data_IF_861344426320
#
_entry.id   IF_861344426320
#
_cell.length_a   1.000
_cell.length_b   1.000
_cell.length_c   1.000
_cell.angle_alpha   90.00
_cell.angle_beta   90.00
_cell.angle_gamma   90.00
#
_symmetry.space_group_name_H-M   'P 1'
#
loop_
_entity.id
_entity.type
_entity.pdbx_description
1 polymer ?
#
# COMPACT_ATOMS: atom_id res chain seq x y z
N UNK A 1 -13.45 3.46 5.08
CA UNK A 1 -13.66 2.14 5.64
C UNK A 1 -12.83 1.29 5.98
N UNK A 2 -12.06 1.11 7.13
CA UNK A 2 -11.20 -0.18 7.62
C UNK A 2 -11.85 -1.06 7.82
N UNK A 3 -11.77 -2.09 7.04
CA UNK A 3 -12.59 -3.89 7.18
C UNK A 3 -11.69 -4.43 8.02
N UNK A 4 -11.89 -4.83 8.76
CA UNK A 4 -10.74 -6.01 9.62
C UNK A 4 -10.56 -7.21 9.05
N UNK A 5 -11.57 -7.52 7.80
CA UNK A 5 -11.57 -8.85 7.36
C UNK A 5 -12.28 -8.60 6.05
N UNK A 6 -11.71 -9.51 5.21
CA UNK A 6 -12.81 -9.68 3.37
C UNK A 6 -13.31 -10.96 3.55
N UNK A 7 -14.35 -10.75 2.93
CA UNK A 7 -15.34 -12.20 3.29
C UNK A 7 -15.42 -12.43 1.77
N UNK A 8 -14.72 -13.66 1.55
CA UNK A 8 -14.58 -14.06 -0.07
C UNK A 8 -16.28 -14.78 -0.01
N UNK A 9 -17.45 -15.24 1.16
CA UNK A 9 -18.29 -15.60 0.60
C UNK A 9 -19.29 -14.98 1.54
N UNK A 10 -21.15 -14.79 1.02
CA UNK A 10 -22.06 -14.29 1.22
C UNK A 10 -22.09 -13.12 0.88
N UNK A 11 -23.20 -12.73 1.83
CA UNK A 11 -23.56 -10.95 1.16
C UNK A 11 -23.92 -10.16 2.01
N UNK A 12 -23.55 -8.79 2.30
CA UNK A 12 -24.04 -8.17 3.02
C UNK A 12 -25.98 -7.79 3.62
N UNK A 13 -26.24 -7.26 4.47
CA UNK A 13 -27.42 -7.23 4.42
C UNK A 13 -27.93 -5.88 4.24
N UNK A 14 -28.49 -4.88 3.41
CA UNK A 14 -28.24 -3.14 3.50
C UNK A 14 -29.94 -2.87 4.19
N UNK A 15 -30.77 -3.49 3.66
CA UNK A 15 -32.01 -3.40 4.06
C UNK A 15 -32.95 -3.85 5.23
N UNK A 16 -33.70 -4.00 5.57
CA UNK A 16 -34.43 -5.00 6.52
C UNK A 16 -35.53 -5.63 6.02
N UNK A 17 -35.91 -4.77 5.23
CA UNK A 17 -36.63 -4.78 3.82
C UNK A 17 -36.44 -5.41 2.62
N UNK A 18 -37.19 -6.54 2.18
CA UNK A 18 -36.93 -7.90 0.75
C UNK A 18 -37.50 -6.81 -0.25
N UNK A 19 -37.72 -5.98 -0.35
CA UNK A 19 -37.91 -5.35 -1.45
C UNK A 19 -36.95 -4.47 -1.54
N UNK A 20 -36.88 -3.74 -0.90
CA UNK A 20 -35.09 -2.49 -0.79
C UNK A 20 -34.15 -3.40 -0.67
N UNK A 21 -34.13 -4.67 -0.46
CA UNK A 21 -32.83 -5.09 -0.67
C UNK A 21 -32.55 -5.92 -2.15
N UNK A 22 -34.17 -6.34 -2.74
CA UNK A 22 -34.08 -6.86 -3.98
C UNK A 22 -33.21 -5.95 -5.04
N UNK A 23 -34.02 -4.50 -4.27
CA UNK A 23 -33.68 -3.58 -5.34
C UNK A 23 -32.02 -3.15 -4.87
N UNK A 24 -31.11 -3.37 -4.41
CA UNK A 24 -29.90 -3.40 -4.45
C UNK A 24 -29.35 -4.48 -5.16
N UNK A 25 -29.70 -5.03 -5.70
CA UNK A 25 -28.96 -6.17 -6.04
C UNK A 25 -29.37 -5.86 -8.35
N UNK A 26 -28.31 -6.05 -8.81
CA UNK A 26 -28.31 -6.05 -10.20
C UNK A 26 -27.59 -6.58 -11.24
N UNK A 27 -28.48 -7.11 -12.25
CA UNK A 27 -27.83 -8.07 -13.46
C UNK A 27 -27.37 -6.94 -14.10
N UNK A 28 -26.26 -7.18 -14.95
CA UNK A 28 -25.35 -6.30 -16.24
C UNK A 28 -26.44 -5.49 -16.79
N UNK A 29 -26.96 -6.87 -17.37
CA UNK A 29 -28.15 -6.52 -18.62
C UNK A 29 -28.89 -5.38 -18.45
N UNK A 30 -29.86 -4.95 -16.99
CA UNK A 30 -30.64 -4.35 -17.12
C UNK A 30 -30.01 -2.70 -17.23
N UNK A 31 -28.77 -2.95 -16.68
CA UNK A 31 -28.00 -1.36 -16.91
C UNK A 31 -27.59 -0.97 -18.55
N UNK A 32 -27.19 -2.44 -19.03
CA UNK A 32 -26.90 -1.93 -20.63
C UNK A 32 -28.49 -1.50 -21.46
N UNK A 33 -29.27 -2.54 -21.00
CA UNK A 33 -31.06 -1.97 -21.24
C UNK A 33 -31.32 -1.13 -21.03
N UNK A 34 -31.06 -0.56 -20.35
CA UNK A 34 -31.07 1.11 -19.93
C UNK A 34 -30.60 2.11 -20.68
N UNK A 35 -29.35 2.02 -20.61
CA UNK A 35 -28.62 3.05 -21.12
C UNK A 35 -28.08 3.00 -22.82
N UNK A 36 -28.09 1.92 -23.74
CA UNK A 36 -28.10 1.77 -24.80
C UNK A 36 -29.05 2.31 -25.71
N UNK A 37 -30.14 2.49 -25.34
CA UNK A 37 -31.16 3.28 -26.13
C UNK A 37 -31.05 4.68 -25.97
N UNK A 38 -30.70 5.14 -24.49
CA UNK A 38 -30.54 6.41 -24.41
C UNK A 38 -29.48 7.12 -24.95
N UNK A 39 -28.09 6.69 -25.18
CA UNK A 39 -27.13 6.91 -25.63
C UNK A 39 -27.58 6.92 -27.62
N UNK A 40 -28.07 5.57 -27.92
CA UNK A 40 -28.47 6.29 -29.18
C UNK A 40 -29.05 6.92 -30.02
N UNK A 41 -30.05 6.78 -29.31
CA UNK A 41 -31.42 8.38 -29.59
C UNK A 41 -30.33 9.66 -29.20
N UNK A 42 -29.89 10.28 -28.32
CA UNK A 42 -28.83 11.45 -27.83
C UNK A 42 -27.88 11.68 -28.91
N UNK A 43 -26.74 10.60 -29.56
CA UNK A 43 -25.94 10.92 -30.69
C UNK A 43 -26.70 10.74 -32.33
N UNK A 44 -27.82 9.99 -31.90
CA UNK A 44 -29.10 10.16 -33.46
C UNK A 44 -29.32 11.61 -33.33
N UNK A 45 -29.87 12.34 -32.07
CA UNK A 45 -30.58 13.90 -32.60
C UNK A 45 -29.78 14.47 -32.53
N UNK A 46 -28.74 14.48 -31.91
CA UNK A 46 -27.35 15.28 -32.43
C UNK A 46 -26.82 15.57 -33.49
N UNK A 47 -26.69 14.52 -34.40
CA UNK A 47 -26.42 14.53 -35.84
C UNK A 47 -28.01 14.77 -36.69
N UNK A 48 -28.89 14.43 -36.65
CA UNK A 48 -30.42 14.12 -37.42
C UNK A 48 -30.65 15.45 -36.97
N UNK A 49 -30.85 16.15 -35.67
CA UNK A 49 -31.94 16.90 -35.09
C UNK A 49 -31.28 18.13 -34.69
N UNK A 50 -29.86 17.97 -34.73
CA UNK A 50 -29.20 19.26 -33.95
C UNK A 50 -27.58 19.79 -35.16
N UNK A 51 -27.86 18.93 -36.28
CA UNK A 51 -27.25 19.33 -37.03
C UNK A 51 -25.19 18.52 -37.33
N UNK A 52 -25.53 18.90 -36.19
CA UNK A 52 -23.73 18.48 -35.82
C UNK A 52 -22.92 17.29 -36.78
N UNK A 53 -21.45 18.09 -37.28
CA UNK A 53 -21.11 17.20 -38.13
C UNK A 53 -20.43 15.65 -37.03
N UNK A 54 -20.38 14.58 -37.70
CA UNK A 54 -20.24 13.62 -37.19
C UNK A 54 -18.39 13.05 -36.68
N UNK A 55 -17.50 14.17 -36.83
CA UNK A 55 -16.37 14.36 -36.50
C UNK A 55 -16.54 14.87 -35.19
N UNK A 56 -17.24 15.88 -34.78
CA UNK A 56 -17.89 17.04 -33.62
C UNK A 56 -18.31 15.84 -33.10
N UNK A 57 -18.94 15.05 -32.82
CA UNK A 57 -19.61 13.95 -32.15
C UNK A 57 -18.73 13.08 -31.58
N UNK A 58 -17.92 12.43 -32.49
CA UNK A 58 -16.74 11.85 -32.44
C UNK A 58 -15.92 11.91 -31.38
N UNK A 59 -15.24 13.24 -31.97
CA UNK A 59 -14.75 13.95 -30.84
C UNK A 59 -14.89 14.34 -29.58
N UNK A 60 -16.13 14.60 -29.02
CA UNK A 60 -16.51 15.12 -28.42
C UNK A 60 -16.86 14.05 -27.32
N UNK A 61 -17.28 13.09 -27.95
CA UNK A 61 -17.89 11.52 -27.09
C UNK A 61 -16.38 10.47 -26.58
N UNK A 62 -15.14 11.06 -27.66
CA UNK A 62 -13.98 10.37 -27.02
C UNK A 62 -13.11 11.19 -25.92
N UNK A 63 -13.74 12.46 -26.07
CA UNK A 63 -13.39 13.14 -25.01
C UNK A 63 -14.00 12.69 -23.63
N UNK A 64 -15.02 12.50 -23.66
CA UNK A 64 -16.14 12.39 -22.23
C UNK A 64 -16.12 11.17 -22.11
N UNK A 65 -15.53 10.11 -22.77
CA UNK A 65 -14.94 8.51 -22.71
C UNK A 65 -13.55 8.80 -21.77
N UNK A 66 -12.81 9.60 -21.82
CA UNK A 66 -11.60 10.05 -21.52
C UNK A 66 -11.72 10.31 -20.45
N UNK A 67 -12.81 11.55 -20.17
CA UNK A 67 -12.84 12.10 -18.96
C UNK A 67 -13.60 11.62 -17.67
N UNK A 68 -14.35 10.69 -17.99
CA UNK A 68 -14.97 9.47 -17.75
C UNK A 68 -13.98 8.42 -16.93
N UNK A 69 -12.58 8.23 -17.10
CA UNK A 69 -11.62 7.65 -16.70
C UNK A 69 -11.37 8.46 -15.23
N UNK A 70 -11.05 9.56 -15.45
CA UNK A 70 -10.52 10.58 -14.24
C UNK A 70 -11.65 11.03 -13.36
N UNK A 71 -12.94 10.73 -13.84
CA UNK A 71 -13.92 10.94 -13.16
C UNK A 71 -14.14 9.57 -12.15
N UNK A 72 -13.97 8.23 -12.73
CA UNK A 72 -13.76 7.09 -11.95
C UNK A 72 -12.93 6.74 -10.99
N UNK A 73 -11.43 7.66 -11.35
CA UNK A 73 -10.58 7.66 -10.46
C UNK A 73 -10.47 8.51 -9.21
N UNK A 74 -11.48 9.58 -9.68
CA UNK A 74 -11.83 10.61 -8.41
C UNK A 74 -12.93 10.33 -7.39
N UNK A 75 -14.03 9.57 -8.19
CA UNK A 75 -15.03 9.11 -7.48
C UNK A 75 -14.61 7.92 -6.35
N UNK A 76 -14.09 7.08 -6.80
CA UNK A 76 -13.76 5.89 -6.26
C UNK A 76 -12.42 6.63 -5.07
N UNK A 77 -11.93 7.30 -4.95
CA UNK A 77 -10.86 8.05 -4.43
C UNK A 77 -11.62 8.38 -3.12
N UNK A 78 -11.88 9.65 -3.76
CA UNK A 78 -12.63 10.76 -2.52
C UNK A 78 -14.56 10.44 -2.34
N UNK A 79 -15.10 9.95 -3.25
CA UNK A 79 -16.68 9.40 -2.59
C UNK A 79 -16.44 8.09 -2.08
N UNK A 80 -16.32 7.43 -2.61
CA UNK A 80 -16.27 5.78 -2.54
C UNK A 80 -15.39 5.00 -1.46
N UNK A 81 -14.66 5.84 -1.16
CA UNK A 81 -13.38 5.76 -0.04
C UNK A 81 -13.59 6.87 0.80
N UNK A 82 -14.42 7.60 1.40
CA UNK A 82 -15.07 8.90 1.88
C UNK A 82 -15.19 8.15 3.28
N UNK A 83 -13.98 8.78 4.70
CA UNK A 83 -13.95 8.19 5.66
C UNK A 83 -14.51 9.64 6.54
N UNK A 84 -15.88 9.28 6.98
CA UNK A 84 -16.97 10.70 7.86
C UNK A 84 -17.01 9.99 8.84
N UNK A 85 -16.97 10.76 9.87
CA UNK A 85 -17.98 9.82 11.64
C UNK A 85 -19.57 10.57 11.60
N UNK A 86 -20.04 10.72 10.44
CA UNK A 86 -21.29 11.11 10.56
C UNK A 86 -22.55 9.66 10.23
N UNK A 87 -23.38 9.23 11.06
CA UNK A 87 -23.84 7.62 10.65
C UNK A 87 -24.39 7.93 9.26
N UNK A 88 -25.10 8.88 8.89
CA UNK A 88 -25.79 8.97 7.79
C UNK A 88 -24.83 8.75 5.95
N UNK A 89 -23.57 9.70 6.29
CA UNK A 89 -22.93 9.58 5.49
C UNK A 89 -21.99 8.07 5.47
N UNK A 90 -21.86 8.02 6.65
CA UNK A 90 -21.62 6.06 6.63
C UNK A 90 -22.02 5.48 6.11
N UNK A 91 -23.19 5.44 6.45
CA UNK A 91 -24.16 4.33 5.81
C UNK A 91 -24.32 4.37 4.25
N UNK A 92 -24.72 5.53 3.59
CA UNK A 92 -24.47 5.84 2.31
C UNK A 92 -23.36 5.66 1.41
N UNK A 93 -22.55 5.57 2.03
CA UNK A 93 -20.53 5.23 1.17
C UNK A 93 -20.78 3.55 1.50
N UNK A 94 -20.78 3.06 2.90
CA UNK A 94 -21.50 1.86 2.71
C UNK A 94 -22.23 0.77 1.63
N UNK A 95 -23.80 1.21 1.50
CA UNK A 95 -24.01 0.84 0.44
C UNK A 95 -23.83 1.10 -1.16
N UNK A 96 -23.20 2.42 -1.46
CA UNK A 96 -22.42 2.90 -2.34
C UNK A 96 -21.16 1.53 -2.68
N UNK A 97 -20.50 1.46 -2.07
CA UNK A 97 -19.06 1.03 -2.03
C UNK A 97 -18.38 0.34 -0.54
N UNK A 98 -18.51 0.47 0.11
CA UNK A 98 -18.36 -0.09 1.39
C UNK A 98 -18.82 -1.72 2.01
N UNK A 99 -19.71 -2.00 0.99
CA UNK A 99 -20.62 -3.27 1.00
C UNK A 99 -19.79 -4.92 0.08
N UNK A 100 -18.79 -3.54 -0.94
CA UNK A 100 -18.53 -4.03 -2.40
C UNK A 100 -17.01 -4.73 -1.36
N UNK A 101 -16.65 -3.91 -0.52
CA UNK A 101 -14.80 -4.06 0.14
C UNK A 101 -14.74 -5.60 1.05
N UNK A 102 -16.16 -5.21 1.52
CA UNK A 102 -16.36 -6.48 2.66
C UNK A 102 -16.49 -7.91 1.90
N UNK A 103 -17.63 -8.19 1.01
CA UNK A 103 -17.80 -8.70 -0.01
C UNK A 103 -17.57 -8.89 -1.49
N UNK A 104 -16.14 -8.66 -2.02
CA UNK A 104 -15.80 -8.32 -2.98
C UNK A 104 -16.55 -9.59 -3.70
N UNK A 105 -16.66 -10.76 -3.70
CA UNK A 105 -17.21 -12.01 -4.52
C UNK A 105 -18.57 -11.62 -4.79
N UNK A 106 -19.11 -10.68 -4.04
CA UNK A 106 -20.85 -10.68 -4.59
C UNK A 106 -20.97 -10.12 -5.48
N UNK A 107 -21.62 -11.29 -6.65
CA UNK A 107 -21.37 -10.71 -7.85
C UNK A 107 -22.75 -9.75 -8.13
N UNK A 108 -24.12 -10.00 -7.52
CA UNK A 108 -25.11 -9.19 -7.29
C UNK A 108 -24.95 -7.44 -6.92
N UNK A 109 -23.86 -7.44 -6.79
CA UNK A 109 -23.61 -5.77 -6.56
C UNK A 109 -22.25 -4.98 -6.57
N UNK A 110 -22.14 -6.21 -7.83
CA UNK A 110 -20.61 -4.71 -8.79
C UNK A 110 -21.04 -3.97 -9.36
N UNK A 111 -22.69 -4.31 -10.19
CA UNK A 111 -22.81 -2.84 -10.75
C UNK A 111 -24.27 -1.88 -9.62
N UNK A 112 -23.57 -0.93 -10.17
CA UNK A 112 -24.85 0.37 -9.40
C UNK A 112 -26.04 0.10 -9.45
N UNK A 113 -26.93 0.07 -8.69
CA UNK A 113 -28.64 -0.60 -9.23
C UNK A 113 -29.42 0.40 -10.07
N UNK A 114 -30.34 0.04 -10.90
CA UNK A 114 -30.76 0.92 -11.58
C UNK A 114 -31.51 2.40 -10.64
N UNK A 115 -31.62 2.08 -9.71
CA UNK A 115 -32.51 3.80 -9.03
C UNK A 115 -31.20 4.58 -8.63
N UNK A 116 -30.21 4.40 -7.57
CA UNK A 116 -29.45 4.86 -7.77
C UNK A 116 -28.58 5.62 -9.10
N UNK A 117 -28.22 5.13 -9.76
CA UNK A 117 -27.45 5.11 -11.25
C UNK A 117 -28.33 6.08 -11.93
N UNK A 118 -29.85 5.98 -12.20
CA UNK A 118 -30.54 6.70 -12.73
C UNK A 118 -30.42 8.32 -12.12
N UNK A 119 -30.71 8.46 -10.79
CA UNK A 119 -30.92 9.97 -9.88
C UNK A 119 -29.64 10.63 -10.33
N UNK A 120 -27.83 9.37 -9.99
CA UNK A 120 -26.74 10.31 -10.18
C UNK A 120 -26.53 10.72 -11.95
N UNK A 121 -26.81 9.76 -12.76
CA UNK A 121 -26.95 10.01 -14.19
C UNK A 121 -27.65 11.14 -14.88
N UNK A 122 -28.97 11.13 -14.03
CA UNK A 122 -29.79 12.88 -14.20
C UNK A 122 -29.00 13.87 -13.77
N UNK A 123 -28.50 13.95 -12.65
CA UNK A 123 -27.81 15.20 -11.87
C UNK A 123 -26.55 15.31 -12.82
N UNK A 124 -25.78 14.38 -13.19
CA UNK A 124 -24.66 15.00 -13.90
C UNK A 124 -25.00 15.06 -15.94
N UNK A 125 -26.11 14.82 -16.04
CA UNK A 125 -26.91 15.35 -17.43
C UNK A 125 -27.33 16.64 -17.12
N UNK A 126 -27.86 17.03 -16.21
CA UNK A 126 -28.21 18.42 -15.72
C UNK A 126 -26.78 19.08 -15.56
N UNK A 127 -25.73 18.79 -15.01
CA UNK A 127 -24.93 19.39 -14.93
C UNK A 127 -24.00 19.90 -16.32
N UNK A 128 -24.10 18.96 -16.71
CA UNK A 128 -23.01 18.89 -17.91
C UNK A 128 -23.94 19.72 -18.85
N UNK A 129 -25.22 19.76 -19.29
CA UNK A 129 -26.15 20.47 -19.63
C UNK A 129 -26.44 22.05 -19.43
N UNK A 130 -26.00 22.10 -18.58
CA UNK A 130 -25.85 23.64 -18.05
C UNK A 130 -24.44 24.24 -18.23
N UNK A 131 -23.23 23.38 -18.25
CA UNK A 131 -22.22 23.89 -18.46
C UNK A 131 -21.58 23.75 -19.94
N UNK A 132 -22.36 23.07 -20.89
CA UNK A 132 -21.76 22.86 -22.32
C UNK A 132 -23.36 23.36 -23.08
N UNK A 133 -24.43 22.97 -23.01
CA UNK A 133 -25.31 23.35 -22.99
C UNK A 133 -26.01 22.46 -24.14
N UNK A 134 -26.15 22.17 -25.66
CA UNK A 134 -26.83 20.68 -26.71
C UNK A 134 -25.23 19.95 -26.71
N UNK A 135 -24.28 20.74 -26.05
CA UNK A 135 -23.16 19.84 -26.64
C UNK A 135 -23.61 18.23 -25.49
N UNK A 136 -23.83 18.41 -24.56
CA UNK A 136 -24.23 17.54 -23.31
C UNK A 136 -24.70 16.16 -23.92
N UNK A 137 -25.70 16.26 -24.94
CA UNK A 137 -25.72 15.45 -25.77
C UNK A 137 -25.18 14.51 -26.22
N UNK A 138 -24.21 14.65 -26.69
CA UNK A 138 -22.86 14.27 -27.84
C UNK A 138 -21.90 13.57 -26.51
N UNK A 139 -21.37 14.43 -25.41
CA UNK A 139 -20.38 14.31 -24.05
C UNK A 139 -21.54 13.14 -23.45
N UNK A 140 -22.50 13.27 -22.88
CA UNK A 140 -23.09 12.67 -21.90
C UNK A 140 -23.04 11.18 -22.69
N UNK A 141 -23.81 10.53 -23.78
CA UNK A 141 -23.50 9.32 -24.43
C UNK A 141 -21.69 8.66 -23.97
N UNK A 142 -20.46 9.60 -24.61
CA UNK A 142 -19.39 9.04 -24.29
C UNK A 142 -19.10 9.15 -22.52
N UNK A 143 -19.83 9.92 -21.65
CA UNK A 143 -19.19 9.45 -20.53
C UNK A 143 -20.06 8.86 -19.57
N UNK A 144 -21.25 8.06 -19.92
CA UNK A 144 -22.16 6.88 -19.79
C UNK A 144 -21.78 5.64 -20.22
N UNK A 145 -21.06 5.56 -21.52
CA UNK A 145 -20.30 4.49 -22.16
C UNK A 145 -19.50 4.20 -21.69
N UNK A 146 -18.41 5.22 -20.75
CA UNK A 146 -17.59 5.19 -19.62
C UNK A 146 -17.54 3.92 -18.66
N UNK A 147 -18.99 4.81 -18.15
CA UNK A 147 -19.32 3.99 -16.83
C UNK A 147 -19.64 2.49 -17.20
N UNK A 148 -20.21 2.36 -18.42
CA UNK A 148 -20.53 0.74 -18.88
C UNK A 148 -19.35 0.50 -18.80
N UNK A 149 -18.33 0.45 -19.13
CA UNK A 149 -17.13 0.06 -19.65
C UNK A 149 -16.52 -0.14 -18.33
N UNK A 150 -16.47 0.56 -17.22
CA UNK A 150 -16.02 0.34 -16.36
C UNK A 150 -16.80 -0.66 -15.05
N UNK A 151 -17.99 -0.66 -15.23
CA UNK A 151 -18.56 -1.02 -14.48
C UNK A 151 -18.24 -2.85 -14.90
N UNK A 152 -18.48 -2.99 -16.08
CA UNK A 152 -17.91 -3.94 -16.79
C UNK A 152 -16.66 -4.86 -16.82
N UNK A 153 -15.72 -3.85 -16.89
CA UNK A 153 -14.10 -4.50 -16.33
C UNK A 153 -14.37 -5.17 -14.54
N UNK A 154 -15.27 -4.02 -13.67
CA UNK A 154 -14.78 -4.28 -12.62
C UNK A 154 -15.51 -5.35 -12.41
N UNK A 155 -16.91 -5.78 -12.90
CA UNK A 155 -17.36 -7.31 -12.89
C UNK A 155 -16.86 -8.01 -13.43
N UNK A 156 -15.65 -8.33 -14.44
CA UNK A 156 -14.53 -9.03 -14.98
C UNK A 156 -14.09 -9.12 -14.14
N UNK A 157 -13.00 -8.03 -13.19
CA UNK A 157 -12.32 -8.55 -11.83
C UNK A 157 -12.39 -9.32 -11.33
N UNK A 158 -13.73 -9.34 -10.81
CA UNK A 158 -14.21 -9.93 -9.54
C UNK A 158 -14.87 -11.59 -9.89
N UNK A 159 -15.18 -11.66 -11.17
CA UNK A 159 -15.84 -12.92 -11.53
C UNK A 159 -15.03 -13.93 -12.29
N UNK A 160 -14.00 -13.22 -13.44
CA UNK A 160 -12.94 -14.24 -13.89
C UNK A 160 -11.72 -13.82 -13.81
N UNK A 161 -10.90 -14.70 -14.14
CA UNK A 161 -9.66 -14.90 -14.49
C UNK A 161 -9.22 -13.61 -15.48
N UNK A 162 -8.19 -12.97 -15.85
CA UNK A 162 -7.87 -12.16 -16.91
C UNK A 162 -7.75 -12.52 -18.46
N UNK A 163 -8.86 -12.20 -19.33
CA UNK A 163 -9.17 -13.11 -20.44
C UNK A 163 -7.63 -12.62 -21.60
N UNK A 164 -7.26 -11.77 -21.25
CA UNK A 164 -5.25 -11.71 -21.90
C UNK A 164 -4.53 -11.14 -20.66
N UNK A 165 -3.37 -11.93 -21.33
CA UNK A 165 -1.82 -11.25 -20.17
C UNK A 165 -1.86 -9.80 -20.05
N UNK A 166 -1.89 -8.84 -20.97
CA UNK A 166 -2.12 -7.32 -20.31
C UNK A 166 -2.84 -7.01 -19.87
N UNK A 167 -3.62 -7.95 -19.84
CA UNK A 167 -4.77 -7.49 -18.21
C UNK A 167 -4.67 -7.83 -16.85
N UNK A 168 -3.62 -8.29 -16.89
CA UNK A 168 -3.10 -9.21 -15.65
C UNK A 168 -2.64 -7.91 -14.64
N UNK A 169 -1.54 -7.09 -15.13
CA UNK A 169 -1.70 -5.87 -14.37
C UNK A 169 -2.66 -4.70 -13.59
N UNK A 170 -3.91 -4.53 -14.42
CA UNK A 170 -4.79 -3.99 -13.75
C UNK A 170 -6.21 -5.20 -13.32
N UNK A 171 -6.10 -6.64 -13.30
CA UNK A 171 -6.71 -7.29 -12.35
C UNK A 171 -5.90 -7.51 -11.26
N UNK A 172 -4.63 -7.22 -10.82
CA UNK A 172 -3.91 -7.66 -10.15
C UNK A 172 -3.83 -6.00 -8.80
N UNK A 173 -3.73 -5.14 -9.46
CA UNK A 173 -4.12 -3.72 -9.10
C UNK A 173 -5.06 -3.67 -8.52
N UNK A 174 -6.32 -4.21 -8.58
CA UNK A 174 -7.68 -3.97 -7.98
C UNK A 174 -8.09 -5.01 -7.00
N UNK A 175 -7.11 -6.18 -7.50
CA UNK A 175 -7.60 -7.16 -6.16
C UNK A 175 -6.16 -6.73 -5.16
N UNK A 176 -5.63 -5.97 -5.21
CA UNK A 176 -4.65 -5.38 -3.84
C UNK A 176 -5.07 -4.49 -3.22
N UNK A 177 -6.21 -3.25 -4.43
CA UNK A 177 -6.77 -2.64 -3.02
C UNK A 177 -7.77 -3.13 -2.10
N UNK A 178 -8.79 -4.11 -2.33
CA UNK A 178 -9.53 -5.25 -1.92
C UNK A 178 -8.65 -6.14 -0.75
N UNK A 179 -7.43 -6.13 -0.97
CA UNK A 179 -6.74 -7.57 -0.15
C UNK A 179 -5.93 -6.61 0.61
N UNK A 180 -5.26 -5.89 -0.01
CA UNK A 180 -4.14 -5.20 0.62
C UNK A 180 -3.76 -3.80 1.41
N UNK A 181 -4.50 -3.12 0.43
CA UNK A 181 -4.55 -1.65 0.86
C UNK A 181 -5.61 -0.79 -0.24
N UNK A 182 -6.41 -0.48 0.51
CA UNK A 182 -7.61 0.28 0.15
C UNK A 182 -7.61 2.07 -0.06
N UNK A 183 -6.14 2.32 0.57
CA UNK A 183 -5.72 3.69 -0.08
C UNK A 183 -4.90 3.33 -1.16
N UNK A 184 -4.60 2.90 -1.71
CA UNK A 184 -4.04 2.53 -3.38
C UNK A 184 -4.82 1.93 -4.76
N UNK A 185 -4.79 1.63 -5.73
CA UNK A 185 -5.19 1.41 -6.92
C UNK A 185 -6.23 2.00 -7.05
N UNK A 186 -6.52 3.25 -7.39
CA UNK A 186 -8.58 3.49 -7.55
C UNK A 186 -8.89 3.50 -8.80
N UNK A 187 -7.87 3.20 -9.77
CA UNK A 187 -8.24 2.77 -11.10
C UNK A 187 -8.60 1.12 -11.48
N UNK A 188 -9.56 1.45 -11.85
CA UNK A 188 -10.34 -0.42 -12.53
C UNK A 188 -10.30 -0.10 -13.79
N UNK A 189 -11.25 0.68 -14.37
CA UNK A 189 -10.90 -0.08 -15.93
C UNK A 189 -9.48 0.37 -16.61
N UNK A 190 -8.64 1.17 -15.89
CA UNK A 190 -7.38 1.86 -16.20
C UNK A 190 -6.35 2.32 -14.97
N UNK A 191 -5.07 1.78 -15.15
CA UNK A 191 -4.14 2.62 -13.84
C UNK A 191 -3.57 4.04 -14.30
N UNK A 192 -4.02 4.28 -15.43
CA UNK A 192 -3.80 5.87 -16.00
C UNK A 192 -3.55 6.70 -14.82
N UNK A 193 -4.31 6.57 -14.40
CA UNK A 193 -4.58 8.28 -13.37
C UNK A 193 -4.46 7.83 -11.68
N UNK A 194 -3.89 6.10 -11.20
CA UNK A 194 -2.94 5.78 -10.79
C UNK A 194 -1.52 5.95 -10.84
N UNK A 195 -1.19 6.20 -12.30
CA UNK A 195 0.16 6.38 -12.49
C UNK A 195 0.97 7.94 -11.99
N UNK A 196 -0.45 8.86 -12.90
CA UNK A 196 -0.46 10.11 -12.52
C UNK A 196 -0.56 10.54 -11.13
N UNK A 197 -1.55 10.53 -10.34
CA UNK A 197 -1.80 11.14 -9.20
C UNK A 197 -0.85 9.77 -8.11
N UNK A 198 0.12 9.11 -8.29
CA UNK A 198 1.00 8.54 -7.58
C UNK A 198 0.48 7.23 -6.66
N UNK A 199 -0.67 6.45 -7.04
CA UNK A 199 -1.83 5.73 -6.26
C UNK A 199 -1.39 4.24 -6.67
N UNK A 200 -0.71 4.07 -7.75
CA UNK A 200 -0.26 2.73 -8.06
C UNK A 200 0.31 1.84 -7.34
N UNK A 201 -0.08 0.46 -7.26
CA UNK A 201 0.86 -0.42 -6.50
C UNK A 201 1.93 -0.89 -6.99
N UNK A 202 3.29 -0.35 -6.58
CA UNK A 202 4.16 -0.52 -7.61
C UNK A 202 4.31 -2.05 -7.50
N UNK A 203 5.01 -2.20 -9.10
CA UNK A 203 5.34 -3.25 -9.53
C UNK A 203 6.05 -2.46 -11.13
N UNK A 204 7.13 -2.06 -11.59
CA UNK A 204 7.74 -2.06 -12.83
C UNK A 204 7.14 -1.24 -14.15
N UNK A 205 6.53 0.07 -14.13
CA UNK A 205 7.23 1.07 -15.58
C UNK A 205 7.31 2.46 -14.56
N UNK A 206 8.77 2.63 -14.79
CA UNK A 206 9.61 4.01 -15.01
C UNK A 206 10.75 3.96 -16.01
N UNK A 207 10.25 4.02 -17.10
CA UNK A 207 11.50 3.72 -18.11
C UNK A 207 11.32 5.19 -18.76
N UNK A 208 10.07 5.71 -18.79
CA UNK A 208 9.79 7.00 -19.45
C UNK A 208 9.48 8.38 -19.20
N UNK A 209 10.43 8.41 -18.68
CA UNK A 209 9.87 10.14 -17.58
C UNK A 209 11.37 10.15 -17.16
N UNK A 210 12.87 10.00 -18.26
CA UNK A 210 13.94 10.90 -18.44
C UNK A 210 13.56 11.76 -19.18
N UNK A 211 14.02 12.92 -18.46
CA UNK A 211 14.38 14.20 -18.97
C UNK A 211 13.63 15.44 -18.02
N UNK A 212 14.27 15.44 -16.53
CA UNK A 212 14.12 16.78 -15.63
C UNK A 212 15.16 16.52 -14.77
N UNK A 213 16.50 17.32 -14.53
CA UNK A 213 17.88 17.19 -13.89
C UNK A 213 16.71 17.21 -12.79
N UNK A 214 16.10 16.48 -11.74
CA UNK A 214 15.83 16.73 -10.08
C UNK A 214 17.25 17.80 -9.54
N UNK A 215 17.54 18.70 -9.81
CA UNK A 215 18.08 19.16 -8.75
C UNK A 215 18.19 18.44 -7.37
N UNK A 216 19.89 17.04 -6.94
CA UNK A 216 19.98 17.00 -5.70
C UNK A 216 20.62 18.52 -5.10
N UNK A 217 19.06 18.31 -4.49
CA UNK A 217 19.95 19.34 -3.09
C UNK A 217 20.47 18.22 -1.82
N UNK A 218 21.83 18.31 -2.23
CA UNK A 218 22.79 18.15 -1.19
C UNK A 218 22.36 18.13 0.35
N UNK A 219 21.91 17.89 1.17
CA UNK A 219 21.24 18.00 2.09
C UNK A 219 22.74 17.15 3.15
N UNK A 220 23.77 17.08 3.59
CA UNK A 220 25.36 16.93 3.77
C UNK A 220 25.36 17.42 5.39
N UNK A 221 24.23 17.80 6.28
CA UNK A 221 24.63 18.13 7.47
C UNK A 221 25.01 17.46 8.83
N UNK A 222 25.13 15.86 8.39
CA UNK A 222 25.31 14.75 9.36
C UNK A 222 24.41 14.66 10.57
N UNK A 223 23.41 15.50 10.53
CA UNK A 223 22.53 15.94 11.52
C UNK A 223 21.01 14.71 11.53
N UNK A 224 21.23 13.92 12.36
CA UNK A 224 19.45 12.62 12.90
C UNK A 224 18.44 13.69 11.89
N UNK A 225 17.72 13.31 10.85
CA UNK A 225 16.49 14.15 10.66
C UNK A 225 15.21 13.30 11.51
N UNK A 226 13.94 13.44 11.65
CA UNK A 226 12.83 12.89 12.13
C UNK A 226 12.28 11.91 10.86
N UNK A 227 11.79 11.12 10.57
CA UNK A 227 11.26 10.77 9.56
C UNK A 227 10.22 9.70 10.01
N UNK A 228 9.65 8.94 10.93
CA UNK A 228 8.38 8.88 11.23
C UNK A 228 8.46 8.96 13.15
N UNK A 229 7.02 8.84 13.21
CA UNK A 229 7.05 9.23 15.08
C UNK A 229 5.39 8.54 15.09
N UNK A 230 5.01 7.28 15.57
CA UNK A 230 3.90 6.84 16.42
C UNK A 230 3.99 6.18 17.63
N UNK A 231 3.51 6.09 18.18
CA UNK A 231 3.21 5.46 19.80
C UNK A 231 4.70 6.26 20.16
N UNK A 232 5.19 4.97 21.11
CA UNK A 232 6.27 5.36 21.96
C UNK A 232 8.01 5.15 21.14
N UNK A 233 7.55 4.93 19.36
CA UNK A 233 9.02 4.68 18.73
C UNK A 233 9.23 5.83 18.24
N UNK A 234 10.49 6.62 17.66
CA UNK A 234 10.86 7.64 17.25
C UNK A 234 11.92 6.89 16.03
N UNK A 235 11.81 7.08 14.45
CA UNK A 235 12.81 7.03 13.63
C UNK A 235 13.20 8.19 12.99
N UNK A 236 14.46 7.70 13.44
CA UNK A 236 15.58 8.83 12.91
C UNK A 236 16.63 8.53 11.51
N UNK A 237 17.46 9.45 10.49
CA UNK A 237 18.30 8.98 9.67
C UNK A 237 19.03 10.25 9.10
N UNK A 238 20.05 10.02 9.23
CA UNK A 238 21.09 10.72 8.30
C UNK A 238 22.05 10.21 7.47
N UNK A 239 22.99 10.94 6.96
CA UNK A 239 23.84 10.83 6.16
C UNK A 239 24.92 10.97 6.86
N UNK A 240 25.55 9.47 6.02
CA UNK A 240 27.51 9.38 7.02
C UNK A 240 28.08 9.04 5.78
N UNK A 241 29.45 9.82 6.00
CA UNK A 241 30.79 9.47 4.78
C UNK A 241 30.55 8.24 5.11
N UNK A 242 30.64 6.89 3.95
CA UNK A 242 31.69 5.53 4.43
C UNK A 242 32.62 5.68 3.61
N UNK A 243 33.33 4.67 3.98
CA UNK A 243 34.76 4.67 2.91
C UNK A 243 34.96 4.42 2.06
N UNK A 244 34.91 5.10 1.08
CA UNK A 244 34.52 5.04 -0.22
C UNK A 244 33.63 6.87 -0.86
N UNK A 245 33.70 6.80 -2.01
CA UNK A 245 32.93 8.09 -2.91
C UNK A 245 31.51 8.15 -2.39
N UNK A 246 30.65 7.03 -1.44
CA UNK A 246 29.44 7.71 -1.89
C UNK A 246 29.13 7.24 0.05
N UNK A 247 28.11 8.37 0.61
CA UNK A 247 27.56 8.56 1.77
C UNK A 247 26.29 7.12 1.87
N UNK A 248 26.69 6.63 3.38
CA UNK A 248 25.61 5.07 3.95
C UNK A 248 24.32 6.10 4.48
N UNK A 249 23.29 5.54 4.21
CA UNK A 249 22.21 6.00 5.11
C UNK A 249 22.28 5.48 6.25
N UNK A 250 22.28 5.76 7.54
CA UNK A 250 22.15 5.44 9.26
C UNK A 250 20.71 5.11 9.31
N UNK A 251 20.10 4.58 9.79
CA UNK A 251 18.71 4.72 10.82
C UNK A 251 18.98 4.41 12.24
N UNK A 252 17.99 5.42 12.30
CA UNK A 252 18.54 5.33 14.81
C UNK A 252 16.78 4.91 14.53
N UNK A 253 16.30 4.19 15.56
CA UNK A 253 15.39 3.91 16.42
C UNK A 253 15.46 4.20 17.62
N UNK A 254 14.27 5.07 18.37
CA UNK A 254 14.62 5.53 19.94
C UNK A 254 13.26 5.29 20.46
N UNK A 255 13.44 4.65 21.75
CA UNK A 255 11.71 4.28 22.00
C UNK A 255 12.18 3.69 23.29
N UNK A 256 11.25 3.58 24.33
CA UNK A 256 11.33 3.63 26.15
C UNK A 256 10.59 2.12 26.01
N UNK A 257 11.16 1.19 26.57
CA UNK A 257 10.43 -0.07 27.37
C UNK A 257 10.52 -0.18 28.95
N UNK A 258 9.40 -1.09 29.74
CA UNK A 258 9.51 -1.76 30.97
C UNK A 258 9.91 -2.64 30.93
N UNK A 259 11.61 -2.78 30.58
CA UNK A 259 12.83 -4.09 30.72
C UNK A 259 14.10 -3.74 31.56
N UNK A 260 14.69 -4.82 31.74
CA UNK A 260 16.13 -4.83 31.74
C UNK A 260 17.13 -4.66 30.67
N UNK A 261 18.21 -4.67 30.74
CA UNK A 261 19.28 -5.40 29.43
C UNK A 261 19.40 -6.95 29.83
N UNK A 262 19.16 -7.35 30.44
CA UNK A 262 19.06 -8.88 30.96
C UNK A 262 18.24 -9.42 29.47
N UNK A 263 17.11 -9.02 29.54
CA UNK A 263 15.17 -9.42 28.94
C UNK A 263 16.14 -9.06 27.43
N UNK A 264 16.48 -8.08 27.48
CA UNK A 264 17.10 -7.60 26.03
C UNK A 264 17.60 -8.88 25.28
N UNK A 265 18.91 -8.90 26.14
CA UNK A 265 20.16 -10.19 25.27
C UNK A 265 19.52 -11.26 25.39
N UNK A 266 18.34 -11.69 25.88
CA UNK A 266 17.95 -12.95 25.66
C UNK A 266 17.12 -13.02 24.98
N UNK A 267 16.47 -11.97 24.66
CA UNK A 267 15.07 -11.91 23.29
C UNK A 267 16.06 -11.66 21.92
N UNK A 268 16.96 -11.19 22.21
CA UNK A 268 18.31 -11.19 20.71
C UNK A 268 18.92 -12.41 20.61
N UNK A 269 18.56 -13.38 21.29
CA UNK A 269 19.50 -14.50 21.45
C UNK A 269 18.42 -15.59 21.30
N UNK A 270 16.74 -15.13 21.41
CA UNK A 270 16.56 -16.31 21.09
C UNK A 270 16.08 -17.01 19.90
N UNK A 271 16.31 -18.09 19.42
CA UNK A 271 15.55 -18.74 18.24
C UNK A 271 14.70 -18.39 17.99
N UNK A 272 13.65 -18.85 18.98
CA UNK A 272 12.17 -19.25 19.03
C UNK A 272 11.23 -18.07 18.92
N UNK A 273 11.43 -16.59 19.92
CA UNK A 273 11.01 -15.43 19.24
C UNK A 273 11.53 -14.86 18.64
N UNK A 274 12.84 -15.16 18.14
CA UNK A 274 13.18 -14.02 16.34
C UNK A 274 12.03 -13.89 15.41
N UNK A 275 11.32 -14.98 15.24
CA UNK A 275 10.04 -14.40 14.17
C UNK A 275 9.48 -13.73 14.27
N UNK A 276 9.02 -13.76 15.78
CA UNK A 276 8.12 -13.07 16.31
C UNK A 276 7.64 -11.55 16.35
N UNK A 277 8.99 -11.21 16.45
CA UNK A 277 9.16 -9.84 16.32
C UNK A 277 9.93 -9.13 15.30
N UNK A 278 10.87 -9.62 14.43
CA UNK A 278 11.51 -9.29 13.36
C UNK A 278 10.62 -9.45 12.14
N UNK A 279 10.08 -8.30 11.95
CA UNK A 279 9.37 -8.69 10.69
C UNK A 279 9.59 -8.76 9.50
N UNK A 280 8.87 -9.39 8.66
CA UNK A 280 9.61 -10.64 7.26
C UNK A 280 10.29 -11.38 7.57
N UNK A 281 10.98 -11.68 8.46
CA UNK A 281 11.79 -12.65 8.93
C UNK A 281 10.95 -14.37 8.93
N UNK A 282 11.54 -15.42 8.07
CA UNK A 282 10.78 -16.69 7.90
C UNK A 282 11.84 -17.53 8.84
N UNK A 283 12.84 -17.14 9.00
CA UNK A 283 14.07 -18.03 9.43
C UNK A 283 15.23 -16.90 10.15
N UNK A 284 15.10 -17.44 12.06
CA UNK A 284 15.97 -17.17 12.54
C UNK A 284 16.61 -17.97 13.45
N UNK A 285 17.98 -17.83 13.20
CA UNK A 285 18.75 -18.85 13.95
C UNK A 285 20.34 -17.95 14.32
N UNK A 286 20.15 -18.65 15.57
CA UNK A 286 21.33 -18.49 16.49
C UNK A 286 22.19 -19.41 16.65
N UNK A 287 23.43 -18.89 16.10
CA UNK A 287 24.62 -20.13 16.88
C UNK A 287 25.44 -19.34 18.06
N UNK A 288 25.67 -20.08 19.47
CA UNK A 288 26.54 -19.60 20.54
C UNK A 288 27.79 -19.72 19.69
N UNK A 289 28.67 -18.86 20.47
CA UNK A 289 30.25 -18.78 20.47
C UNK A 289 30.64 -19.58 21.76
N UNK A 290 31.90 -19.66 21.39
CA UNK A 290 32.22 -19.84 22.68
C UNK A 290 32.45 -19.37 24.06
N UNK A 291 32.97 -17.99 23.30
CA UNK A 291 32.79 -16.62 24.28
C UNK A 291 31.49 -16.65 24.33
N UNK A 292 30.84 -16.15 25.38
CA UNK A 292 29.47 -16.08 26.06
C UNK A 292 29.05 -14.61 25.65
N UNK A 293 29.75 -13.99 25.22
CA UNK A 293 29.72 -12.67 24.73
C UNK A 293 29.25 -12.23 23.62
N UNK A 294 29.24 -13.32 23.02
CA UNK A 294 29.57 -13.46 21.07
C UNK A 294 28.39 -14.00 20.48
N UNK A 295 27.70 -14.12 19.94
CA UNK A 295 26.83 -15.06 19.12
C UNK A 295 26.64 -14.46 17.81
N UNK A 296 26.54 -15.21 16.82
CA UNK A 296 25.93 -15.13 15.19
C UNK A 296 24.44 -15.51 15.55
N UNK A 297 23.94 -14.55 14.92
CA UNK A 297 22.38 -14.19 13.77
C UNK A 297 22.28 -14.62 12.33
N UNK A 298 21.71 -15.46 12.15
CA UNK A 298 21.26 -15.82 10.73
C UNK A 298 19.82 -15.50 10.52
N UNK A 299 19.46 -14.37 9.30
CA UNK A 299 18.48 -13.85 9.18
C UNK A 299 17.81 -14.24 8.18
N UNK A 300 16.43 -15.28 7.63
CA UNK A 300 16.10 -15.11 6.00
C UNK A 300 14.91 -14.53 6.52
N UNK A 301 14.62 -13.45 5.28
CA UNK A 301 13.53 -12.65 4.97
C UNK A 301 12.75 -12.60 3.86
N UNK A 302 11.36 -13.15 3.77
CA UNK A 302 10.67 -12.96 2.93
C UNK A 302 9.73 -11.89 2.73
N UNK A 303 10.88 -10.78 1.71
CA UNK A 303 10.56 -9.44 1.71
C UNK A 303 9.45 -9.30 0.25
N UNK A 304 7.98 -9.49 0.41
CA UNK A 304 7.19 -8.96 -0.74
C UNK A 304 8.42 -7.80 -2.05
N UNK A 305 8.23 -7.91 -3.58
CA UNK A 305 8.79 -7.09 -4.24
C UNK A 305 8.41 -5.48 -3.94
N UNK A 306 9.16 -5.29 -4.39
CA UNK A 306 10.97 -5.04 -5.16
C UNK A 306 11.92 -6.34 -5.06
N UNK A 307 12.12 -6.41 -3.54
CA UNK A 307 13.13 -7.14 -2.55
C UNK A 307 12.94 -8.69 -3.27
N UNK A 308 13.52 -9.46 -3.42
CA UNK A 308 13.81 -10.76 -3.54
C UNK A 308 13.65 -11.39 -1.64
N UNK A 309 13.67 -12.65 -1.71
CA UNK A 309 14.12 -13.44 -0.41
C UNK A 309 15.27 -12.83 -0.16
N UNK A 310 15.78 -12.34 0.74
CA UNK A 310 17.02 -11.75 1.58
C UNK A 310 17.65 -12.29 2.42
N UNK A 311 18.56 -12.76 2.98
CA UNK A 311 19.40 -12.35 3.77
C UNK A 311 20.44 -11.92 4.67
N UNK A 312 20.72 -12.35 5.80
CA UNK A 312 21.94 -11.40 6.72
C UNK A 312 22.70 -12.86 7.77
N UNK A 313 23.84 -12.40 7.71
CA UNK A 313 24.69 -13.04 8.89
C UNK A 313 25.17 -11.93 9.90
N UNK A 314 24.82 -11.91 10.69
CA UNK A 314 25.42 -10.92 11.56
C UNK A 314 26.17 -11.38 12.96
N UNK A 315 26.99 -11.24 13.48
CA UNK A 315 28.07 -11.38 14.57
C UNK A 315 27.72 -10.34 15.58
N UNK A 316 27.03 -10.84 16.68
CA UNK A 316 26.82 -9.98 18.00
C UNK A 316 27.56 -9.65 18.76
N UNK A 317 28.14 -8.64 19.36
CA UNK A 317 28.66 -8.75 20.67
C UNK A 317 27.96 -7.86 21.92
N UNK A 318 27.74 -8.52 22.81
CA UNK A 318 27.77 -8.15 24.17
C UNK A 318 29.19 -7.11 24.95
N UNK A 319 29.05 -6.16 24.87
CA UNK A 319 29.99 -5.63 25.81
C UNK A 319 29.32 -5.02 26.86
N UNK A 320 29.79 -5.58 28.13
CA UNK A 320 29.49 -5.48 29.40
C UNK A 320 30.08 -4.05 29.64
N UNK A 321 29.08 -3.08 30.25
CA UNK A 321 29.80 -1.72 30.72
C UNK A 321 30.73 -2.46 32.22
N UNK A 322 31.88 -1.39 32.41
CA UNK A 322 32.50 -1.34 33.33
C UNK A 322 31.21 -1.26 34.95
N UNK A 323 32.00 -1.50 35.86
CA UNK A 323 31.40 -1.45 36.99
C UNK A 323 30.71 -0.01 37.87
N UNK A 324 29.09 -0.13 37.77
CA UNK A 324 28.62 1.41 38.00
C UNK A 324 27.72 1.91 37.41
N UNK A 325 28.07 1.59 35.70
CA UNK A 325 27.17 2.19 34.83
C UNK A 325 25.72 1.45 34.65
N UNK A 326 24.49 1.97 34.38
CA UNK A 326 23.04 1.21 34.47
C UNK A 326 22.59 1.18 32.80
N UNK A 327 23.85 1.24 31.66
CA UNK A 327 23.54 1.58 30.22
C UNK A 327 24.41 -0.12 30.21
N UNK A 328 24.01 -0.71 28.84
CA UNK A 328 24.38 -1.69 28.06
C UNK A 328 24.66 -1.52 26.63
N UNK A 329 25.45 -2.23 25.84
CA UNK A 329 25.85 -1.81 24.45
C UNK A 329 25.74 -3.58 23.77
N UNK A 330 25.08 -3.19 22.43
CA UNK A 330 25.05 -4.88 22.01
C UNK A 330 25.58 -4.37 20.57
N UNK A 331 26.74 -4.12 20.09
CA UNK A 331 27.48 -4.05 18.49
C UNK A 331 26.55 -5.41 17.99
N UNK A 332 26.49 -5.11 16.28
CA UNK A 332 26.44 -6.03 15.79
C UNK A 332 27.14 -5.26 13.50
N UNK A 333 27.61 -6.79 13.31
CA UNK A 333 28.28 -6.67 11.96
C UNK A 333 27.62 -7.76 11.56
N UNK A 334 28.22 -7.09 9.85
CA UNK A 334 27.92 -8.89 8.83
C UNK A 334 28.92 -9.43 8.74
N UNK A 335 28.71 -10.93 8.90
CA UNK A 335 29.98 -11.45 9.31
C UNK A 335 29.18 -13.03 8.07
N UNK A 336 30.45 -13.88 7.64
CA UNK A 336 30.03 -14.75 7.00
C UNK A 336 29.68 -16.27 8.13
N UNK A 337 29.34 -17.05 7.73
CA UNK A 337 29.05 -18.39 8.44
C UNK A 337 29.08 -20.14 7.00
N UNK A 338 29.96 -20.85 7.11
CA UNK A 338 29.73 -21.97 6.56
C UNK A 338 28.43 -23.01 6.43
N UNK A 339 27.68 -22.77 7.74
CA UNK A 339 26.33 -23.06 8.08
C UNK A 339 25.19 -22.15 7.08
N UNK A 340 25.76 -21.04 6.68
CA UNK A 340 24.75 -20.36 6.14
C UNK A 340 25.27 -19.93 4.88
N UNK A 341 25.91 -20.37 3.66
CA UNK A 341 26.29 -20.30 2.69
C UNK A 341 25.46 -19.34 1.77
N UNK A 342 25.96 -18.12 0.97
CA UNK A 342 25.35 -17.36 0.04
C UNK A 342 24.55 -18.23 -0.89
N UNK A 343 23.20 -18.39 -0.99
CA UNK A 343 22.36 -18.91 -2.42
C UNK A 343 22.25 -18.49 -3.44
N UNK A 344 21.80 -18.99 -4.74
CA UNK A 344 21.38 -18.00 -5.54
C UNK A 344 20.02 -17.93 -5.70
N UNK A 345 19.12 -18.35 -4.40
CA UNK A 345 18.18 -18.23 -4.90
C UNK A 345 17.29 -16.91 -3.62
N UNK A 346 18.24 -16.68 -2.85
CA UNK A 346 18.77 -15.47 -2.29
C UNK A 346 19.35 -14.57 -2.08
N UNK A 347 19.29 -12.88 -2.25
CA UNK A 347 20.25 -11.86 -1.78
C UNK A 347 20.62 -11.77 -0.51
N UNK A 348 21.73 -11.78 -0.10
CA UNK A 348 22.75 -11.51 0.92
C UNK A 348 23.04 -9.83 0.93
N UNK A 349 22.31 -9.69 2.00
CA UNK A 349 22.35 -8.03 2.22
C UNK A 349 24.43 -8.43 3.57
N UNK A 350 24.75 -7.26 2.84
CA UNK A 350 26.35 -7.21 3.31
C UNK A 350 26.65 -5.82 3.81
N UNK A 351 27.39 -5.77 4.59
CA UNK A 351 28.08 -4.24 5.00
C UNK A 351 27.38 -4.07 6.15
N UNK A 352 26.87 -4.60 6.63
CA UNK A 352 25.17 -4.35 8.20
C UNK A 352 26.32 -4.24 9.14
N UNK A 353 26.22 -2.84 9.57
CA UNK A 353 26.52 -2.92 10.97
C UNK A 353 25.92 -1.58 11.91
N UNK A 354 25.91 -2.14 13.04
CA UNK A 354 24.63 -1.05 13.88
C UNK A 354 25.23 -1.97 15.51
N UNK A 355 24.14 -0.99 16.36
CA UNK A 355 24.32 -0.93 17.69
C UNK A 355 22.60 -0.64 18.39
N UNK A 356 22.74 -1.82 19.60
CA UNK A 356 21.63 -1.08 20.25
C UNK A 356 22.36 -1.09 21.80
N UNK A 357 21.90 0.35 21.84
CA UNK A 357 22.41 1.16 22.88
C UNK A 357 20.93 0.93 24.69
N UNK A 358 21.35 0.51 25.40
CA UNK A 358 20.51 0.49 26.41
C UNK A 358 20.78 0.98 27.66
N UNK A 359 19.03 2.40 28.41
CA UNK A 359 19.90 3.21 28.61
C UNK A 359 19.17 2.81 30.25
N UNK A 360 19.10 2.80 31.28
CA UNK A 360 18.02 2.85 32.30
C UNK A 360 17.57 4.21 32.77
N UNK A 361 16.49 4.35 33.09
CA UNK A 361 16.00 5.57 33.31
C UNK A 361 15.12 5.74 34.45
N UNK A 362 15.51 4.76 35.31
CA UNK A 362 14.87 4.29 36.60
C UNK A 362 13.57 4.18 36.57
N UNK A 363 13.42 3.03 35.95
CA UNK A 363 12.31 2.36 35.85
C UNK A 363 11.12 1.94 34.75
N UNK A 364 11.99 2.42 33.54
CA UNK A 364 11.90 2.47 32.47
C UNK A 364 13.41 2.12 32.03
N UNK A 365 13.63 1.59 30.80
CA UNK A 365 14.67 1.37 29.51
C UNK A 365 14.52 1.87 28.41
N UNK A 366 15.39 3.09 28.02
CA UNK A 366 15.32 3.39 26.95
C UNK A 366 16.38 3.12 25.81
N UNK A 367 15.71 3.09 24.82
CA UNK A 367 16.27 1.73 23.63
C UNK A 367 16.49 2.38 22.58
N UNK A 368 18.24 2.93 22.01
CA UNK A 368 18.58 3.02 20.92
C UNK A 368 19.43 2.45 19.99
N UNK A 369 18.36 1.82 19.10
CA UNK A 369 18.82 0.86 17.85
C UNK A 369 19.43 1.88 16.81
N UNK A 370 20.68 1.56 16.15
CA UNK A 370 21.23 2.17 14.76
C UNK A 370 21.86 1.27 13.82
N UNK A 371 21.44 1.36 12.70
CA UNK A 371 21.95 0.46 11.42
C UNK A 371 21.84 1.29 10.52
N UNK A 372 23.42 0.69 9.68
CA UNK A 372 23.92 0.86 8.35
C UNK A 372 23.76 -0.18 7.73
N UNK A 373 23.81 -0.38 6.39
CA UNK A 373 23.91 -1.44 5.43
C UNK A 373 24.51 -1.15 4.31
N UNK A 374 24.95 -1.77 3.59
CA UNK A 374 25.23 -1.53 2.07
C UNK A 374 24.49 -0.86 1.04
N UNK A 375 24.42 -0.44 0.10
CA UNK A 375 23.17 0.09 -0.53
C UNK A 375 22.65 -1.13 -1.43
N UNK A 376 21.64 -1.45 -1.40
CA UNK A 376 20.96 -2.07 -2.12
C UNK A 376 20.96 -1.95 -3.62
N UNK A 377 20.62 -2.66 -4.24
CA UNK A 377 20.29 -2.38 -5.84
C UNK A 377 18.57 -1.54 -5.80
N UNK A 378 17.91 -2.25 -5.26
CA UNK A 378 16.90 -1.06 -5.20
C UNK A 378 16.86 0.20 -5.42
N UNK A 379 16.12 0.74 -6.03
CA UNK A 379 16.03 2.30 -5.63
C UNK A 379 15.71 2.56 -4.43
N UNK A 380 16.22 3.68 -3.79
CA UNK A 380 15.85 4.52 -2.81
C UNK A 380 14.55 4.76 -2.47
N UNK A 381 14.30 5.85 -3.24
CA UNK A 381 12.50 6.00 -3.58
C UNK A 381 11.45 5.01 -3.20
N UNK A 382 11.62 3.61 -3.38
CA UNK A 382 11.17 2.16 -3.19
C UNK A 382 12.10 1.15 -1.93
N UNK A 383 13.45 0.98 -1.63
CA UNK A 383 13.58 0.76 -0.75
C UNK A 383 13.15 1.67 0.69
N UNK A 384 13.00 2.70 0.45
CA UNK A 384 13.04 3.45 1.92
C UNK A 384 11.87 3.48 2.63
N UNK A 385 10.54 3.66 1.91
CA UNK A 385 9.31 3.24 2.68
C UNK A 385 9.39 2.47 3.45
N UNK A 386 9.43 0.67 2.75
CA UNK A 386 9.52 -0.51 3.01
C UNK A 386 10.08 -0.41 4.10
N UNK A 387 11.22 -0.07 4.14
CA UNK A 387 12.97 -0.44 5.61
C UNK A 387 12.68 0.48 6.69
N UNK A 388 11.63 1.62 6.28
CA UNK A 388 11.09 2.16 7.44
C UNK A 388 10.26 1.78 8.27
N UNK A 389 9.14 1.51 6.90
CA UNK A 389 8.08 0.28 7.99
C UNK A 389 8.57 -0.83 8.48
N UNK A 390 8.87 -1.33 7.79
CA UNK A 390 9.72 -2.71 8.53
C UNK A 390 10.25 -2.59 9.70
N UNK A 391 11.52 -1.54 9.82
CA UNK A 391 11.69 -1.34 11.48
C UNK A 391 11.01 -0.82 12.01
N UNK A 392 10.16 -0.20 12.10
CA UNK A 392 8.93 0.35 12.74
C UNK A 392 8.03 -0.59 13.48
N UNK A 393 7.81 -1.59 12.50
CA UNK A 393 7.00 -2.95 12.82
C UNK A 393 7.94 -3.72 14.02
N UNK A 394 9.23 -4.11 13.61
CA UNK A 394 9.76 -4.70 14.35
C UNK A 394 10.30 -4.29 15.51
N UNK A 395 10.45 -3.14 15.80
CA UNK A 395 10.91 -2.43 17.30
C UNK A 395 9.59 -2.03 17.73
N UNK A 396 8.45 -2.32 17.10
CA UNK A 396 7.16 -2.16 18.20
C UNK A 396 6.74 -3.39 18.34
N UNK A 397 7.19 -4.70 17.91
CA UNK A 397 6.75 -6.37 18.38
C UNK A 397 7.82 -6.29 19.38
N UNK A 398 9.17 -6.20 19.14
CA UNK A 398 10.17 -6.05 19.74
C UNK A 398 10.20 -5.84 21.27
N UNK A 399 9.14 -4.40 21.01
CA UNK A 399 9.20 -3.78 22.23
C UNK A 399 7.67 -4.55 23.20
N UNK A 400 6.66 -4.70 22.15
CA UNK A 400 5.93 -5.55 22.96
C UNK A 400 5.96 -6.51 23.49
N UNK A 401 7.11 -7.77 23.03
CA UNK A 401 7.42 -8.89 23.60
C UNK A 401 8.25 -8.79 25.06
N UNK A 402 9.02 -7.40 25.10
CA UNK A 402 9.77 -7.45 26.16
C UNK A 402 8.85 -6.63 27.31
N UNK A 403 7.75 -5.96 26.87
CA UNK A 403 6.65 -5.94 28.01
C UNK A 403 5.96 -7.03 28.44
N UNK A 404 5.71 -7.52 27.85
CA UNK A 404 4.92 -8.88 27.95
C UNK A 404 5.50 -9.91 28.61
N UNK A 405 7.16 -9.87 28.87
CA UNK A 405 7.99 -11.02 29.72
C UNK A 405 7.67 -10.63 31.40
N UNK A 406 6.53 -10.05 31.42
CA UNK A 406 6.31 -9.31 33.07
C UNK A 406 5.27 -10.19 33.68
#
# INVERSE_FOLDING_TARGET
>A
MKFEKVHNKGQATLFRSKYLEALTKTHPAVIFGMYLPVIGYMLYYSYAGLHYSLLRIILTYLAALFSWTLFEYAAHRYIFHWVSGHPVAKRMVYTLHGNHHEYPRDRQRLFMPPVPSVIIASFLFAVFYLLSGKNALMFFPGFISGYLIYGSMHYAIHAWAPPFRWLKPLWRNHHLHHYKNDDLGFGVSSTLWDRVFRTMFSVAVLLLLTQLPASAHQLSDGSYKLVKQEKNIALYERWIAASGMESVREVKAVFTVKSDVRSVTQLLRSQEQGTNWNAHVKMYRVLLSSDSNQWTTYLKYKIPWPFGDQDCCLLYRFNPHTAGERHGEITFESTSSSLFPVTADVSRITGTRGRWLMEDTGGSMKITYTITTNRSKVPRWVSDPIVRNNLFSTMDDFRSILEKQR
#
